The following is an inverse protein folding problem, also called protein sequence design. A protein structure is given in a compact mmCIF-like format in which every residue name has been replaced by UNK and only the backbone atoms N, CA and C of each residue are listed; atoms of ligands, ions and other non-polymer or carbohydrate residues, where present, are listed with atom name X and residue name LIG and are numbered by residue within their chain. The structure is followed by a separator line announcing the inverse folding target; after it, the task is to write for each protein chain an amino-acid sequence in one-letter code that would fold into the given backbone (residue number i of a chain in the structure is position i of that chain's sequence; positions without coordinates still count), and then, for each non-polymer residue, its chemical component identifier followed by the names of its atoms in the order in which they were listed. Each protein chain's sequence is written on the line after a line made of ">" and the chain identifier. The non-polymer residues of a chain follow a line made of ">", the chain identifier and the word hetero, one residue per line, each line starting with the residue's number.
data_IF_188330814786
#
_entry.id   IF_188330814786
#
_cell.length_a   1.000
_cell.length_b   1.000
_cell.length_c   1.000
_cell.angle_alpha   90.00
_cell.angle_beta   90.00
_cell.angle_gamma   90.00
#
_symmetry.space_group_name_H-M   'P 1'
#
loop_
_entity.id
_entity.type
_entity.pdbx_description
1 polymer ?
#
# COMPACT_ATOMS: atom_id res chain seq x y z
N UNK A 1 -18.18 22.11 17.30
CA UNK A 1 -18.62 21.36 16.12
C UNK A 1 -17.75 21.97 14.81
N UNK A 2 -17.15 22.67 14.59
CA UNK A 2 -16.45 22.75 13.54
C UNK A 2 -15.22 21.53 13.28
N UNK A 3 -14.62 21.08 14.62
CA UNK A 3 -13.33 20.25 15.09
C UNK A 3 -14.19 19.02 14.52
N UNK A 4 -15.42 18.66 14.62
CA UNK A 4 -16.03 17.18 14.36
C UNK A 4 -16.22 16.91 12.91
N UNK A 5 -16.18 18.02 12.53
CA UNK A 5 -16.73 18.26 11.32
C UNK A 5 -15.18 17.75 10.26
N UNK A 6 -14.28 18.70 10.76
CA UNK A 6 -12.83 18.40 10.20
C UNK A 6 -12.56 16.71 10.20
N UNK A 7 -12.50 16.33 11.29
CA UNK A 7 -12.10 14.71 11.32
C UNK A 7 -12.61 13.87 10.60
N UNK A 8 -14.25 14.10 10.07
CA UNK A 8 -14.60 12.69 9.48
C UNK A 8 -14.69 13.20 8.02
N UNK A 9 -14.20 14.14 7.65
CA UNK A 9 -13.92 14.16 6.13
C UNK A 9 -12.19 13.85 6.11
N UNK A 10 -11.38 14.40 6.87
CA UNK A 10 -10.14 13.85 6.75
C UNK A 10 -9.34 12.57 7.18
N UNK A 11 -9.97 12.46 8.38
CA UNK A 11 -9.47 11.15 8.90
C UNK A 11 -10.60 10.26 8.68
N UNK A 12 -10.86 8.67 8.44
CA UNK A 12 -11.48 7.70 9.26
C UNK A 12 -10.75 6.79 9.81
N UNK A 13 -11.55 6.69 11.03
CA UNK A 13 -10.97 5.14 11.99
C UNK A 13 -11.86 4.17 11.09
N UNK A 14 -10.72 3.29 10.74
CA UNK A 14 -10.54 1.21 10.22
C UNK A 14 -9.69 0.69 11.16
N UNK A 15 -10.62 -0.39 11.41
CA UNK A 15 -10.64 -1.78 12.24
C UNK A 15 -9.25 -2.72 11.29
N UNK A 16 -8.50 -2.94 11.49
CA UNK A 16 -7.58 -4.01 10.50
C UNK A 16 -7.56 -5.24 10.85
N UNK A 17 -8.30 -6.35 9.74
CA UNK A 17 -8.83 -7.28 9.98
C UNK A 17 -7.71 -8.18 8.97
N UNK A 18 -7.37 -9.57 9.73
CA UNK A 18 -5.82 -10.37 9.37
C UNK A 18 -5.14 -10.33 9.46
N UNK A 19 -4.20 -10.96 8.63
CA UNK A 19 -2.45 -10.85 8.93
C UNK A 19 -1.70 -10.53 7.81
N UNK A 20 -2.43 -10.00 6.93
CA UNK A 20 -1.65 -10.11 5.54
C UNK A 20 -1.03 -8.74 5.85
N UNK A 21 -0.73 -7.81 6.84
CA UNK A 21 0.61 -6.64 6.86
C UNK A 21 0.82 -6.80 8.16
N UNK A 22 1.60 -8.04 8.44
CA UNK A 22 2.01 -8.61 9.61
C UNK A 22 3.75 -8.31 9.06
N UNK A 23 4.56 -7.76 10.05
CA UNK A 23 4.62 -6.80 11.06
C UNK A 23 4.07 -5.73 11.46
N UNK A 24 3.97 -5.37 10.54
CA UNK A 24 3.42 -3.95 10.59
C UNK A 24 2.17 -3.27 11.34
N UNK A 25 1.23 -4.48 11.06
CA UNK A 25 -0.08 -3.99 10.90
C UNK A 25 -0.54 -5.63 11.78
N UNK A 26 -1.11 -5.66 13.18
CA UNK A 26 -2.09 -6.39 13.55
C UNK A 26 -3.59 -6.92 13.35
N UNK A 27 -3.98 -8.06 13.14
CA UNK A 27 -5.47 -8.10 13.87
C UNK A 27 -5.88 -6.98 14.19
N UNK A 28 -7.17 -7.00 14.47
CA UNK A 28 -7.93 -6.02 15.22
C UNK A 28 -7.58 -4.78 16.13
N UNK A 29 -6.09 -4.38 15.27
CA UNK A 29 -5.38 -2.83 15.96
C UNK A 29 -6.39 -1.79 14.76
N UNK A 30 -6.77 -0.36 15.56
CA UNK A 30 -7.17 0.30 15.33
C UNK A 30 -6.45 1.75 14.26
N UNK A 31 -6.65 2.22 12.97
CA UNK A 31 -6.34 2.71 12.59
C UNK A 31 -7.14 4.39 12.30
N UNK A 32 -6.24 5.64 12.17
CA UNK A 32 -6.81 6.30 10.89
C UNK A 32 -6.24 6.53 9.84
N UNK A 33 -7.23 6.92 8.90
CA UNK A 33 -6.78 6.82 7.16
C UNK A 33 -6.67 8.44 7.21
N UNK A 34 -5.78 8.83 6.00
CA UNK A 34 -5.77 10.19 5.71
C UNK A 34 -6.93 10.03 4.26
N UNK A 35 -7.99 10.62 3.98
CA UNK A 35 -8.92 10.40 3.29
C UNK A 35 -8.68 11.27 2.01
N UNK A 36 -7.26 12.70 2.48
CA UNK A 36 -7.62 13.55 1.45
C UNK A 36 -6.99 12.94 0.03
N UNK A 37 -6.29 11.73 0.40
CA UNK A 37 -5.69 11.49 -0.80
C UNK A 37 -6.80 11.23 -1.96
N UNK A 38 -7.99 10.62 -1.74
CA UNK A 38 -8.98 10.48 -2.63
C UNK A 38 -9.22 12.05 -3.36
N UNK A 39 -8.30 13.23 -3.22
CA UNK A 39 -8.49 14.28 -3.58
C UNK A 39 -7.71 14.95 -3.91
N UNK A 40 -6.67 14.12 -4.36
CA UNK A 40 -4.87 14.42 -4.97
C UNK A 40 -3.77 14.87 -3.81
N UNK A 41 -4.28 14.28 -2.86
CA UNK A 41 -3.39 15.41 -1.69
C UNK A 41 -3.37 14.40 -0.61
N UNK A 42 -1.83 13.65 -0.16
CA UNK A 42 -1.02 13.98 -0.58
C UNK A 42 -0.85 13.08 -1.74
N UNK A 43 0.10 13.24 -2.65
CA UNK A 43 0.19 11.73 -3.78
C UNK A 43 0.85 10.65 -3.29
N UNK A 44 0.55 9.56 -3.90
CA UNK A 44 0.39 8.36 -3.65
C UNK A 44 2.17 7.79 -3.91
N UNK A 45 2.63 7.40 -2.73
CA UNK A 45 4.31 7.15 -2.94
C UNK A 45 4.57 5.43 -2.52
N UNK A 46 6.05 5.55 -3.40
CA UNK A 46 6.13 3.74 -2.75
C UNK A 46 6.14 3.73 -1.44
N UNK A 47 5.68 2.96 -0.88
CA UNK A 47 5.69 2.35 0.17
C UNK A 47 4.84 3.03 1.35
N UNK A 48 4.00 3.29 0.53
CA UNK A 48 2.25 4.00 1.58
C UNK A 48 1.77 2.81 1.48
N UNK A 49 1.22 2.38 2.71
CA UNK A 49 0.35 1.42 3.10
C UNK A 49 -1.51 2.42 2.60
N UNK A 50 -2.00 1.60 2.16
CA UNK A 50 -3.10 2.34 1.30
C UNK A 50 -4.15 1.46 1.64
N UNK A 51 -5.44 2.16 2.01
CA UNK A 51 -7.20 1.38 1.56
C UNK A 51 -7.39 1.50 0.89
N UNK A 52 -8.13 0.67 -0.01
CA UNK A 52 -8.69 0.38 -1.12
C UNK A 52 -9.64 -0.47 -1.22
N UNK A 53 -10.57 -0.17 -1.84
CA UNK A 53 -12.17 -1.37 -2.45
C UNK A 53 -11.42 -2.35 -2.94
N UNK A 54 -11.75 -3.50 -2.78
CA UNK A 54 -11.13 -4.85 -3.38
C UNK A 54 -11.59 -4.78 -4.96
N UNK A 55 -10.28 -4.67 -5.79
CA UNK A 55 -10.87 -4.78 -7.37
C UNK A 55 -12.27 -5.82 -8.01
N UNK A 56 -12.47 -7.20 -7.30
CA UNK A 56 -13.07 -7.98 -7.91
C UNK A 56 -14.07 -8.21 -7.14
N UNK A 57 -14.32 -7.50 -5.82
CA UNK A 57 -15.56 -7.59 -4.81
C UNK A 57 -15.53 -5.84 -4.08
N UNK A 58 -15.58 -5.02 -4.95
CA UNK A 58 -15.84 -3.69 -4.08
C UNK A 58 -17.12 -3.51 -3.13
N UNK A 59 -17.57 -4.65 -2.19
CA UNK A 59 -17.99 -4.63 -1.10
C UNK A 59 -17.15 -5.00 0.12
N UNK A 60 -15.98 -5.02 -0.21
CA UNK A 60 -14.84 -5.59 0.59
C UNK A 60 -13.50 -4.43 0.65
N UNK A 61 -12.98 -4.19 1.13
CA UNK A 61 -11.53 -3.61 1.45
C UNK A 61 -10.79 -3.84 2.30
N UNK A 62 -9.49 -3.82 1.36
CA UNK A 62 -8.32 -4.54 1.67
C UNK A 62 -7.43 -3.37 2.39
N UNK A 63 -6.37 -3.36 3.10
CA UNK A 63 -5.43 -2.90 3.11
C UNK A 63 -4.14 -2.67 2.91
N UNK A 64 -2.90 -2.86 2.25
CA UNK A 64 -1.62 -3.34 1.44
C UNK A 64 -1.03 -2.08 1.22
N UNK A 65 0.81 -2.36 1.18
CA UNK A 65 1.54 -1.02 0.54
C UNK A 65 1.75 -1.10 -0.56
N UNK A 66 2.04 0.07 -1.12
CA UNK A 66 1.93 0.35 -2.39
C UNK A 66 3.79 0.08 -2.86
N UNK A 67 3.52 -1.09 -3.69
CA UNK A 67 5.23 -1.33 -4.55
C UNK A 67 5.41 -0.83 -5.49
N UNK A 68 4.46 -0.97 -6.49
CA UNK A 68 4.86 -0.34 -7.85
C UNK A 68 3.90 0.90 -8.40
N UNK A 69 4.83 1.84 -9.02
CA UNK A 69 3.81 2.66 -9.38
C UNK A 69 3.65 3.18 -10.66
N UNK A 70 2.25 4.19 -11.46
CA UNK A 70 2.20 3.76 -12.92
C UNK A 70 3.16 3.97 -13.31
N UNK A 71 3.57 3.68 -14.50
CA UNK A 71 4.46 3.22 -15.75
C UNK A 71 5.75 2.33 -15.19
N UNK A 72 5.39 1.94 -14.34
CA UNK A 72 6.76 1.32 -14.00
C UNK A 72 6.47 -0.59 -14.16
N UNK A 73 8.09 -1.25 -14.41
CA UNK A 73 7.07 -3.11 -14.32
C UNK A 73 7.96 -3.55 -13.02
N UNK A 74 7.01 -4.18 -12.24
CA UNK A 74 7.41 -4.99 -11.23
C UNK A 74 7.23 -6.14 -11.38
N UNK A 75 8.45 -6.76 -10.58
CA UNK A 75 8.78 -8.70 -10.93
C UNK A 75 9.37 -9.22 -9.50
N UNK A 76 9.00 -10.42 -9.38
CA UNK A 76 9.17 -10.76 -8.02
C UNK A 76 9.96 -12.53 -8.90
N UNK A 77 11.32 -12.26 -7.90
CA UNK A 77 12.39 -13.20 -8.46
C UNK A 77 12.58 -13.90 -7.05
N UNK A 78 12.94 -14.84 -7.00
CA UNK A 78 13.39 -15.61 -5.57
C UNK A 78 12.77 -15.05 -4.36
N UNK A 79 11.69 -14.62 -4.42
CA UNK A 79 11.04 -14.01 -3.46
C UNK A 79 11.36 -12.48 -3.13
N UNK A 80 11.77 -12.04 -4.07
CA UNK A 80 12.70 -10.65 -4.06
C UNK A 80 11.35 -9.91 -5.17
N UNK A 81 11.59 -8.71 -4.77
CA UNK A 81 11.08 -7.48 -5.73
C UNK A 81 11.95 -7.08 -6.69
N UNK A 82 11.55 -6.76 -8.03
CA UNK A 82 12.43 -5.82 -8.95
C UNK A 82 11.35 -4.61 -9.18
N UNK A 83 12.18 -3.40 -9.30
CA UNK A 83 10.79 -2.40 -9.95
C UNK A 83 11.80 -1.44 -11.42
N UNK A 84 11.28 -2.16 -12.45
CA UNK A 84 12.35 -1.75 -13.55
C UNK A 84 14.06 -2.25 -14.05
N UNK A 85 13.77 -3.46 -13.00
CA UNK A 85 15.12 -4.41 -12.93
C UNK A 85 15.96 -4.50 -11.96
N UNK A 86 15.70 -2.74 -11.24
CA UNK A 86 16.69 -2.64 -9.81
C UNK A 86 15.85 -3.35 -8.92
N UNK A 87 16.54 -4.18 -7.85
CA UNK A 87 15.79 -4.69 -6.76
C UNK A 87 15.71 -3.69 -5.67
N UNK A 88 14.23 -3.84 -5.13
CA UNK A 88 13.48 -2.94 -3.83
C UNK A 88 14.04 -3.72 -2.48
N UNK A 89 14.85 -2.70 -2.20
CA UNK A 89 15.24 -3.08 -0.69
C UNK A 89 13.99 -2.70 0.32
N UNK A 90 13.70 -4.02 0.93
CA UNK A 90 12.71 -3.92 2.17
C UNK A 90 12.74 -4.30 3.42
N UNK A 91 12.86 -3.37 4.15
CA UNK A 91 13.92 -3.64 5.27
C UNK A 91 12.71 -3.91 6.25
N UNK A 92 11.38 -3.46 5.86
CA UNK A 92 10.29 -3.66 6.71
C UNK A 92 9.54 -5.05 7.14
N UNK A 93 9.52 -5.69 5.85
CA UNK A 93 9.73 -7.53 6.41
C UNK A 93 10.65 -7.96 7.29
N UNK A 94 9.64 -9.16 7.93
CA UNK A 94 10.35 -9.74 8.28
C UNK A 94 10.72 -11.13 7.89
N UNK A 95 11.64 -11.81 8.11
CA UNK A 95 12.17 -13.29 7.28
C UNK A 95 11.54 -14.09 7.72
N UNK A 96 10.75 -14.42 8.78
CA UNK A 96 9.81 -15.64 9.13
C UNK A 96 8.80 -15.32 8.55
N UNK A 97 8.05 -14.31 7.73
CA UNK A 97 7.23 -14.44 7.20
C UNK A 97 6.94 -14.46 5.65
N UNK A 98 8.02 -14.34 5.09
CA UNK A 98 8.69 -13.72 3.77
C UNK A 98 9.35 -15.40 3.55
N UNK A 99 9.59 -16.71 3.48
CA UNK A 99 10.27 -17.17 3.16
C UNK A 99 9.99 -17.91 1.80
N UNK A 100 8.81 -18.16 1.48
CA UNK A 100 8.56 -18.52 0.04
C UNK A 100 9.23 -17.96 -1.29
N UNK A 101 10.11 -18.26 -1.56
CA UNK A 101 10.95 -18.19 -3.12
C UNK A 101 9.98 -18.08 -3.99
N UNK A 102 9.08 -17.24 -4.19
CA UNK A 102 8.50 -17.44 -5.69
C UNK A 102 8.94 -16.70 -6.80
N UNK A 103 8.73 -17.01 -8.20
CA UNK A 103 9.15 -16.10 -9.05
C UNK A 103 7.64 -15.46 -9.72
N UNK A 104 6.95 -14.49 -9.86
CA UNK A 104 6.23 -14.25 -10.53
C UNK A 104 6.44 -13.44 -11.79
N UNK A 105 5.71 -13.44 -13.22
CA UNK A 105 6.57 -12.77 -14.71
C UNK A 105 6.24 -11.40 -13.83
N UNK A 106 6.93 -10.40 -14.76
CA UNK A 106 7.06 -9.21 -15.00
C UNK A 106 5.35 -8.46 -14.86
N UNK A 107 5.16 -7.77 -14.33
CA UNK A 107 3.77 -6.63 -14.92
C UNK A 107 4.39 -5.20 -14.60
N UNK A 108 4.01 -4.82 -15.63
CA UNK A 108 3.40 -3.66 -16.17
C UNK A 108 2.42 -2.78 -15.70
N UNK A 109 3.04 -1.76 -14.18
CA UNK A 109 2.08 -0.98 -14.09
C UNK A 109 1.65 0.14 -14.90
N UNK A 110 0.34 0.12 -15.40
CA UNK A 110 -0.58 0.85 -16.16
C UNK A 110 -0.64 2.45 -15.27
N UNK A 111 -1.20 3.30 -16.34
CA UNK A 111 -1.29 4.89 -15.68
C UNK A 111 -2.40 4.25 -15.21
N UNK A 112 -2.68 5.25 -13.72
CA UNK A 112 -3.63 4.82 -12.37
C UNK A 112 -3.64 3.67 -12.21
N UNK A 113 -3.05 2.94 -11.73
CA UNK A 113 -3.00 1.69 -11.17
C UNK A 113 -1.76 1.59 -10.63
N UNK A 114 -1.56 0.92 -9.60
CA UNK A 114 -1.14 0.46 -8.13
C UNK A 114 -0.60 -0.86 -8.53
N UNK A 115 0.86 -1.08 -7.67
CA UNK A 115 0.92 -2.69 -7.66
C UNK A 115 1.06 -2.61 -6.15
N UNK A 116 0.00 -3.21 -5.32
CA UNK A 116 0.17 -3.72 -3.96
C UNK A 116 0.65 -4.98 -3.32
N UNK A 117 0.90 -4.84 -2.51
CA UNK A 117 1.37 -6.12 -1.34
C UNK A 117 1.36 -6.04 0.20
N UNK A 118 1.10 -7.12 0.38
CA UNK A 118 1.19 -7.09 1.86
C UNK A 118 2.43 -7.62 2.37
N UNK A 119 2.87 -6.90 3.52
CA UNK A 119 3.92 -7.29 4.72
C UNK A 119 4.47 -8.27 4.74
N UNK A 120 3.56 -9.58 5.19
CA UNK A 120 3.54 -10.98 5.03
C UNK A 120 3.29 -11.70 3.84
N UNK A 121 3.91 -11.65 3.20
CA UNK A 121 4.47 -11.75 1.77
C UNK A 121 3.52 -13.24 1.69
N UNK A 122 4.02 -14.50 2.47
CA UNK A 122 3.73 -16.35 2.68
C UNK A 122 2.02 -16.13 2.81
N UNK A 123 1.29 -14.95 3.44
CA UNK A 123 0.08 -14.92 3.47
C UNK A 123 -1.06 -13.34 3.27
N UNK A 124 -0.67 -13.52 2.50
CA UNK A 124 -1.10 -12.30 1.28
C UNK A 124 -1.74 -12.43 0.68
N UNK A 125 -3.03 -12.07 -0.13
CA UNK A 125 -3.37 -12.06 -1.19
C UNK A 125 -4.24 -10.56 -1.49
N UNK A 126 -2.72 -10.25 -2.50
CA UNK A 126 -2.48 -9.34 -3.15
C UNK A 126 -2.18 -9.26 -4.38
N UNK A 127 -1.90 -8.11 -5.23
CA UNK A 127 -1.59 -7.99 -6.58
C UNK A 127 -1.37 -9.27 -7.51
N UNK A 128 0.08 -10.04 -6.97
CA UNK A 128 0.23 -10.97 -7.34
C UNK A 128 -0.46 -12.39 -7.50
N UNK A 129 -1.75 -12.27 -7.03
CA UNK A 129 -3.15 -12.92 -7.24
C UNK A 129 -3.83 -12.46 -7.92
N UNK A 130 -4.29 -11.24 -7.64
CA UNK A 130 -5.49 -10.80 -8.41
C UNK A 130 -4.74 -8.99 -9.11
N UNK A 131 -3.93 -8.91 -9.31
CA UNK A 131 -3.77 -7.91 -10.48
C UNK A 131 -3.59 -6.94 -9.66
N UNK A 132 -3.61 -5.45 -10.43
CA UNK A 132 -3.81 -3.97 -10.37
C UNK A 132 -4.53 -3.48 -9.52
N UNK A 133 -4.49 -2.44 -8.95
CA UNK A 133 -5.48 -2.04 -8.28
C UNK A 133 -5.21 -0.29 -8.81
N UNK A 134 -7.00 -0.06 -9.26
CA UNK A 134 -7.38 1.16 -9.77
C UNK A 134 -7.38 2.58 -8.80
N UNK A 135 -6.07 3.52 -9.17
CA UNK A 135 -6.29 4.67 -8.23
C UNK A 135 -7.63 4.81 -7.62
N UNK A 136 -8.30 5.15 -8.34
CA UNK A 136 -10.25 5.62 -7.77
C UNK A 136 -10.85 4.64 -6.76
N UNK A 137 -9.86 3.76 -6.91
CA UNK A 137 -10.43 3.10 -5.35
C UNK A 137 -9.65 2.87 -4.29
N UNK A 138 -8.69 3.66 -4.41
CA UNK A 138 -7.60 3.85 -3.00
C UNK A 138 -8.66 5.15 -2.48
N UNK A 139 -8.88 4.89 -1.27
CA UNK A 139 -9.75 5.66 -0.19
C UNK A 139 -8.88 6.24 0.37
N UNK A 140 -7.87 5.26 1.12
CA UNK A 140 -7.49 6.40 2.45
C UNK A 140 -6.02 5.94 2.24
N UNK A 141 -4.93 6.57 3.04
CA UNK A 141 -3.37 6.54 3.15
C UNK A 141 -3.30 5.78 4.97
N UNK A 142 -2.65 5.12 5.44
CA UNK A 142 -2.73 5.00 7.04
C UNK A 142 -1.93 6.00 7.45
N UNK A 143 -2.26 6.47 8.59
CA UNK A 143 -1.78 7.66 8.92
C UNK A 143 -1.04 7.59 10.51
N UNK A 144 -1.67 6.80 11.25
CA UNK A 144 -1.67 6.38 12.64
C UNK A 144 -2.08 5.42 13.17
N UNK A 145 -1.68 4.55 13.81
CA UNK A 145 -2.60 3.87 14.90
C UNK A 145 -2.84 3.89 16.33
N UNK A 146 -3.96 3.91 16.41
CA UNK A 146 -4.50 4.28 18.28
C UNK A 146 -4.83 3.30 18.80
N UNK A 147 -5.11 2.01 18.68
CA UNK A 147 -5.29 1.10 19.37
C UNK A 147 -4.41 -0.13 18.94
N UNK A 148 -3.88 -0.70 19.59
CA UNK A 148 -3.65 -0.30 21.02
C UNK A 148 -2.86 0.71 21.49
N UNK A 149 -3.52 1.20 22.88
CA UNK A 149 -2.55 2.08 23.34
C UNK A 149 -1.27 1.86 23.73
N UNK A 150 -0.68 0.84 23.66
CA UNK A 150 0.51 0.24 24.54
C UNK A 150 1.31 0.27 22.39
N UNK A 151 0.52 0.52 21.75
CA UNK A 151 1.27 0.56 20.13
C UNK A 151 0.96 1.68 19.48
N UNK A 152 0.33 2.79 20.07
CA UNK A 152 -0.30 3.84 19.19
C UNK A 152 0.91 4.92 18.51
N UNK A 153 0.79 5.48 17.65
CA UNK A 153 1.52 6.02 16.81
C UNK A 153 1.28 6.21 15.36
N UNK A 154 2.91 7.00 15.07
CA UNK A 154 2.21 7.01 13.53
C UNK A 154 2.99 5.64 12.81
N UNK A 155 2.37 5.72 11.72
CA UNK A 155 2.43 4.53 10.72
C UNK A 155 3.59 4.65 9.87
N UNK A 156 4.65 5.05 10.05
CA UNK A 156 5.85 5.18 9.43
C UNK A 156 5.45 4.45 7.94
N UNK A 157 5.48 4.78 6.68
CA UNK A 157 5.81 4.57 5.37
C UNK A 157 7.48 4.73 5.43
N UNK A 158 8.01 3.60 4.46
CA UNK A 158 9.12 2.98 3.84
C UNK A 158 9.29 4.14 2.31
N UNK A 159 10.67 5.30 3.23
CA UNK A 159 10.72 6.02 1.74
C UNK A 159 12.26 5.82 1.23
N UNK A 160 12.71 4.99 1.60
CA UNK A 160 13.85 5.14 1.37
C UNK A 160 14.80 3.65 0.90
N UNK A 161 14.46 4.27 -0.85
CA UNK A 161 14.55 3.16 -1.76
C UNK A 161 15.83 3.17 -2.58
N UNK A 162 16.88 3.12 -2.23
CA UNK A 162 18.26 3.58 -2.50
C UNK A 162 18.76 3.45 -4.72
N UNK A 163 18.34 4.11 -5.28
CA UNK A 163 18.40 4.83 -6.80
C UNK A 163 16.65 4.29 -7.55
N UNK A 164 15.63 3.89 -6.84
CA UNK A 164 14.41 3.82 -7.28
C UNK A 164 13.48 4.91 -6.89
N UNK A 165 12.93 5.56 -7.51
CA UNK A 165 12.01 6.34 -7.67
C UNK A 165 10.94 6.36 -5.86
N UNK A 166 10.62 7.40 -5.11
CA UNK A 166 9.23 6.86 -4.37
C UNK A 166 8.17 7.81 -5.07
N UNK A 167 7.94 8.87 -5.69
CA UNK A 167 7.24 9.19 -6.64
C UNK A 167 6.90 9.41 -8.05
N UNK A 168 6.12 8.73 -8.67
CA UNK A 168 5.99 9.02 -10.16
C UNK A 168 6.51 9.98 -10.73
N UNK A 169 8.06 9.98 -11.79
CA UNK A 169 8.04 11.27 -12.09
C UNK A 169 7.62 11.84 -13.59
N UNK A 170 6.52 11.28 -14.33
CA UNK A 170 5.21 11.47 -15.22
C UNK A 170 4.40 12.15 -14.55
N UNK A 171 4.10 13.66 -15.12
CA UNK A 171 2.81 13.79 -14.69
C UNK A 171 2.02 13.10 -16.15
N UNK A 172 1.45 12.31 -15.82
CA UNK A 172 0.66 11.56 -16.92
C UNK A 172 -0.44 12.85 -17.32
N UNK A 173 -0.29 13.03 -18.94
CA UNK A 173 -1.52 14.07 -19.21
C UNK A 173 -2.50 13.72 -19.25
N UNK A 174 -3.64 14.13 -18.61
CA UNK A 174 -4.96 13.92 -18.93
C UNK A 174 -5.91 13.39 -19.76
N UNK A 175 -5.43 13.63 -21.05
CA UNK A 175 -5.50 13.37 -22.22
C UNK A 175 -5.54 12.22 -23.00
N UNK A 176 -4.86 11.13 -22.41
CA UNK A 176 -4.89 9.74 -22.86
C UNK A 176 -5.50 8.90 -22.35
#
# INVERSE_FOLDING_TARGET
>A
MIMSLVLVFVAQPVKVEGTSMLPRLHDGERIFVNKLIYYGLPDIERGDIVVFWFPNDPGKSYIKRVIGLPGETVQVRGGRIFVNGKELQEPYLESSLNVAAGDDPPVYVKPHYYFVMGDNRDNSSDSRSWGLVPEKYIYGKALFRYWPLSKAGVISHETNYPGIPTHHTEKIDPEE
#
